data_IF_203262850166
#
_entry.id   IF_203262850166
#
_cell.length_a   1.000
_cell.length_b   1.000
_cell.length_c   1.000
_cell.angle_alpha   90.00
_cell.angle_beta   90.00
_cell.angle_gamma   90.00
#
_symmetry.space_group_name_H-M   'P 1'
#
loop_
_entity.id
_entity.type
_entity.pdbx_description
1 polymer ?
#
# COMPACT_ATOMS: atom_id res chain seq x y z
N UNK A 1 -63.24 -1.64 -2.49
CA UNK A 1 -62.19 -2.51 -1.20
C UNK A 1 -60.74 -1.58 -1.20
N UNK A 2 -60.41 -1.20 0.22
CA UNK A 2 -59.38 -0.51 -0.20
C UNK A 2 -58.27 -1.44 0.33
N UNK A 3 -57.09 -1.58 -0.96
CA UNK A 3 -56.06 -2.52 -1.10
C UNK A 3 -55.08 -2.24 0.18
N UNK A 4 -55.03 -2.30 1.06
CA UNK A 4 -53.42 -2.72 2.20
C UNK A 4 -52.28 -2.55 1.31
N UNK A 5 -51.28 -1.55 1.72
CA UNK A 5 -49.89 -1.23 0.60
C UNK A 5 -49.31 -2.30 1.40
N UNK A 6 -49.06 -2.75 2.52
CA UNK A 6 -48.27 -4.04 3.40
C UNK A 6 -49.17 -4.67 4.72
N UNK A 7 -48.51 -5.87 4.46
CA UNK A 7 -48.73 -6.84 5.77
C UNK A 7 -49.03 -6.38 7.07
N UNK A 8 -48.30 -5.35 6.94
CA UNK A 8 -47.63 -4.51 8.75
C UNK A 8 -46.75 -5.54 9.41
N UNK A 9 -46.69 -5.17 10.70
CA UNK A 9 -45.50 -6.03 11.54
C UNK A 9 -46.43 -6.95 11.46
N UNK A 10 -45.46 -8.32 11.16
CA UNK A 10 -45.99 -9.66 11.11
C UNK A 10 -45.42 -9.83 12.80
N UNK A 11 -45.56 -10.86 13.10
CA UNK A 11 -45.13 -12.21 14.30
C UNK A 11 -44.33 -13.19 13.73
N UNK A 12 -43.01 -13.18 13.96
CA UNK A 12 -42.30 -14.34 14.43
C UNK A 12 -41.74 -14.82 14.80
N UNK A 13 -40.98 -16.13 14.94
CA UNK A 13 -40.38 -17.12 15.90
C UNK A 13 -39.58 -16.54 16.83
N UNK A 14 -39.59 -16.83 17.92
CA UNK A 14 -38.33 -16.48 19.08
C UNK A 14 -36.78 -17.76 18.72
N UNK A 15 -36.45 -17.59 17.18
CA UNK A 15 -35.29 -18.20 16.97
C UNK A 15 -34.18 -18.01 15.88
N UNK A 16 -33.39 -18.20 15.89
CA UNK A 16 -32.50 -17.60 14.71
C UNK A 16 -32.96 -17.64 13.22
N UNK A 17 -32.91 -15.91 12.82
CA UNK A 17 -34.00 -15.90 11.75
C UNK A 17 -32.27 -16.70 10.82
N UNK A 18 -32.82 -17.53 9.51
CA UNK A 18 -32.36 -17.79 8.57
C UNK A 18 -31.68 -17.21 7.56
N UNK A 19 -32.62 -16.38 7.05
CA UNK A 19 -32.55 -15.48 5.80
C UNK A 19 -31.59 -13.97 6.22
N UNK A 20 -30.23 -14.58 6.29
CA UNK A 20 -29.32 -13.48 6.07
C UNK A 20 -29.81 -12.21 6.12
N UNK A 21 -30.07 -11.19 5.22
CA UNK A 21 -31.40 -10.06 5.05
C UNK A 21 -31.71 -9.37 5.92
N UNK A 22 -32.61 -10.61 5.81
CA UNK A 22 -33.89 -9.83 7.18
C UNK A 22 -33.26 -10.27 8.41
N UNK A 23 -32.37 -11.22 9.24
CA UNK A 23 -31.90 -11.72 10.15
C UNK A 23 -30.66 -9.84 10.77
N UNK A 24 -30.40 -9.26 9.06
CA UNK A 24 -29.35 -8.27 9.65
C UNK A 24 -30.43 -6.97 9.72
N UNK A 25 -31.41 -6.77 8.82
CA UNK A 25 -32.40 -5.87 8.88
C UNK A 25 -32.86 -6.22 9.90
N UNK A 26 -33.37 -7.03 11.13
CA UNK A 26 -34.28 -7.40 12.39
C UNK A 26 -32.98 -7.06 13.38
N UNK A 27 -31.89 -7.44 13.21
CA UNK A 27 -30.60 -7.20 14.13
C UNK A 27 -30.35 -5.35 14.38
N UNK A 28 -30.16 -4.85 12.92
CA UNK A 28 -30.29 -3.02 12.83
C UNK A 28 -31.46 -2.47 13.88
N UNK A 29 -32.47 -2.73 13.33
CA UNK A 29 -33.56 -2.58 14.06
C UNK A 29 -33.98 -2.41 15.77
N UNK A 30 -34.27 -4.10 16.13
CA UNK A 30 -33.93 -4.34 17.30
C UNK A 30 -32.26 -3.34 18.08
N UNK A 31 -31.37 -3.56 17.32
CA UNK A 31 -30.32 -2.41 18.05
C UNK A 31 -30.80 -1.25 18.35
N UNK A 32 -31.58 -0.79 17.60
CA UNK A 32 -31.76 0.85 17.58
C UNK A 32 -32.55 1.34 18.84
N UNK A 33 -34.03 -0.22 18.55
CA UNK A 33 -34.83 -0.02 19.76
C UNK A 33 -34.36 -0.51 21.12
N UNK A 34 -33.70 -1.54 21.27
CA UNK A 34 -32.22 -0.97 22.30
C UNK A 34 -31.61 -0.51 23.42
N UNK A 35 -31.14 0.89 22.01
CA UNK A 35 -30.38 1.98 22.92
C UNK A 35 -31.66 2.77 22.76
N UNK A 36 -32.54 2.64 22.25
CA UNK A 36 -33.74 3.44 22.68
C UNK A 36 -34.26 3.39 24.45
N UNK A 37 -35.10 2.40 24.50
CA UNK A 37 -35.11 1.90 25.67
C UNK A 37 -34.13 1.92 27.28
N UNK A 38 -32.77 1.72 26.38
CA UNK A 38 -31.88 1.56 27.64
C UNK A 38 -31.69 3.29 27.86
N UNK A 39 -31.86 3.98 26.88
CA UNK A 39 -31.69 5.78 27.24
C UNK A 39 -32.84 6.04 28.16
N UNK A 40 -34.20 5.65 27.75
CA UNK A 40 -35.17 6.01 28.39
C UNK A 40 -35.02 5.25 30.01
N UNK A 41 -34.67 4.22 30.32
CA UNK A 41 -34.44 3.54 31.62
C UNK A 41 -33.13 3.99 32.29
N UNK A 42 -32.17 4.66 31.50
CA UNK A 42 -31.22 5.82 32.28
C UNK A 42 -31.88 6.70 32.77
N UNK A 43 -32.96 7.55 32.06
CA UNK A 43 -33.34 8.59 32.28
C UNK A 43 -34.28 8.98 33.73
N UNK A 44 -35.02 7.71 33.38
CA UNK A 44 -36.40 7.26 34.27
C UNK A 44 -36.04 6.78 35.87
N UNK A 45 -34.80 6.11 35.60
CA UNK A 45 -34.77 5.49 37.27
C UNK A 45 -32.86 5.75 37.37
N UNK A 46 -32.26 6.78 36.76
CA UNK A 46 -31.02 7.22 37.34
C UNK A 46 -30.21 6.28 37.30
N UNK A 47 -30.20 4.90 36.38
CA UNK A 47 -29.24 3.55 36.70
C UNK A 47 -28.09 3.76 35.68
N UNK A 48 -26.49 3.48 36.00
CA UNK A 48 -25.60 3.00 35.43
C UNK A 48 -26.22 1.90 34.56
N UNK A 49 -25.86 1.65 33.24
CA UNK A 49 -26.41 0.86 32.14
C UNK A 49 -25.57 0.64 30.87
N UNK A 50 -24.38 -0.55 31.11
CA UNK A 50 -23.82 -0.68 29.94
C UNK A 50 -24.16 -2.03 29.26
N UNK A 51 -24.36 -1.37 27.72
CA UNK A 51 -24.70 -2.33 26.43
C UNK A 51 -23.60 -2.75 25.40
N UNK A 52 -22.86 -4.56 25.77
CA UNK A 52 -22.27 -5.20 24.61
C UNK A 52 -23.31 -5.48 23.53
N UNK A 53 -22.85 -5.10 22.53
CA UNK A 53 -23.52 -5.47 21.33
C UNK A 53 -21.98 -5.63 20.23
N UNK A 54 -22.16 -7.40 19.50
CA UNK A 54 -20.97 -7.92 18.35
C UNK A 54 -21.75 -7.92 17.49
N UNK A 55 -20.90 -7.23 15.91
CA UNK A 55 -21.79 -8.15 14.65
C UNK A 55 -20.79 -8.73 14.06
N UNK A 56 -21.25 -9.59 13.29
CA UNK A 56 -20.56 -10.80 11.92
C UNK A 56 -20.07 -9.93 11.27
N UNK A 57 -20.66 -8.33 10.96
CA UNK A 57 -19.56 -7.81 10.13
C UNK A 57 -18.57 -7.47 11.02
N UNK A 58 -18.64 -6.34 11.74
CA UNK A 58 -17.65 -5.67 12.57
C UNK A 58 -16.16 -6.87 12.70
N UNK A 59 -16.72 -8.59 13.36
CA UNK A 59 -15.41 -9.11 13.34
C UNK A 59 -15.02 -9.11 12.00
N UNK A 60 -15.65 -9.39 11.32
CA UNK A 60 -14.85 -9.39 9.70
C UNK A 60 -14.14 -8.88 9.09
N UNK A 61 -14.47 -7.06 9.40
CA UNK A 61 -13.81 -6.40 9.22
C UNK A 61 -12.77 -6.10 10.03
N UNK A 62 -12.82 -6.30 11.13
CA UNK A 62 -11.49 -6.78 12.17
C UNK A 62 -10.27 -8.26 11.40
N UNK A 63 -10.96 -8.75 11.23
CA UNK A 63 -9.86 -10.00 10.66
C UNK A 63 -9.44 -9.59 9.09
N UNK A 64 -10.05 -8.89 8.36
CA UNK A 64 -9.44 -8.34 7.04
C UNK A 64 -7.93 -7.36 7.32
N UNK A 65 -8.52 -5.96 8.68
CA UNK A 65 -7.56 -5.35 8.73
C UNK A 65 -6.74 -6.16 9.52
N UNK A 66 -6.57 -7.30 10.30
CA UNK A 66 -5.83 -7.91 10.70
C UNK A 66 -4.28 -8.68 9.66
N UNK A 67 -5.33 -9.09 8.56
CA UNK A 67 -4.67 -9.71 7.84
C UNK A 67 -4.04 -8.72 6.54
N UNK A 68 -4.38 -7.24 6.44
CA UNK A 68 -3.69 -6.56 5.83
C UNK A 68 -2.35 -5.97 6.62
N UNK A 69 -2.36 -5.85 7.94
CA UNK A 69 -1.40 -5.69 8.70
C UNK A 69 -0.07 -6.68 8.54
N UNK A 70 -0.84 -8.44 8.86
CA UNK A 70 0.06 -9.20 8.74
C UNK A 70 1.03 -9.44 7.62
N UNK A 71 0.49 -9.10 6.34
CA UNK A 71 0.81 -8.68 4.82
C UNK A 71 1.91 -7.62 4.38
N UNK A 72 1.25 -6.59 5.15
CA UNK A 72 2.41 -5.46 5.41
C UNK A 72 4.28 -5.76 6.37
N UNK A 73 3.81 -6.60 7.58
CA UNK A 73 4.86 -7.27 7.92
C UNK A 73 5.64 -8.54 6.86
N UNK A 74 4.52 -8.93 6.75
CA UNK A 74 5.48 -10.02 5.68
C UNK A 74 6.52 -9.37 4.57
N UNK A 75 6.07 -8.16 4.09
CA UNK A 75 6.90 -7.95 2.93
C UNK A 75 7.42 -6.56 3.30
N UNK A 76 7.65 -6.18 4.65
CA UNK A 76 8.97 -5.51 5.17
C UNK A 76 9.53 -6.24 5.43
N UNK A 77 10.00 -7.68 6.17
CA UNK A 77 10.67 -8.57 6.54
C UNK A 77 11.38 -8.86 5.16
N UNK A 78 10.62 -9.17 3.82
CA UNK A 78 11.21 -9.61 2.63
C UNK A 78 12.24 -8.28 2.18
N UNK A 79 11.95 -7.42 2.33
CA UNK A 79 13.04 -6.04 2.15
C UNK A 79 13.86 -5.96 2.90
N UNK A 80 13.93 -6.30 4.58
CA UNK A 80 14.82 -6.10 5.35
C UNK A 80 15.76 -7.07 5.05
N UNK A 81 15.67 -8.41 4.75
CA UNK A 81 16.60 -9.39 4.34
C UNK A 81 16.95 -9.45 2.79
N UNK A 82 16.21 -8.52 1.65
CA UNK A 82 17.31 -8.67 0.48
C UNK A 82 18.16 -7.33 0.85
N UNK A 83 17.64 -6.40 1.77
CA UNK A 83 18.43 -5.24 2.32
C UNK A 83 19.96 -5.83 2.97
N UNK A 84 19.75 -6.53 3.63
CA UNK A 84 20.87 -7.50 4.64
C UNK A 84 21.74 -8.03 3.79
N UNK A 85 21.23 -8.86 2.74
CA UNK A 85 21.54 -9.44 1.37
C UNK A 85 22.61 -8.91 0.47
N UNK A 86 22.13 -7.75 0.77
CA UNK A 86 22.73 -6.23 -0.88
C UNK A 86 23.81 -5.84 0.21
N UNK A 87 23.75 -5.81 1.91
CA UNK A 87 24.78 -5.15 2.53
C UNK A 87 26.00 -6.15 2.53
N UNK A 88 25.72 -7.48 2.70
CA UNK A 88 26.50 -8.71 2.71
C UNK A 88 27.57 -8.08 1.23
N UNK A 89 26.67 -8.42 0.32
CA UNK A 89 27.47 -8.93 -0.74
C UNK A 89 28.52 -7.09 -1.26
N UNK A 90 27.86 -6.29 -0.81
CA UNK A 90 28.58 -4.75 -0.98
C UNK A 90 29.82 -5.01 0.02
N UNK A 91 29.64 -5.32 1.04
CA UNK A 91 30.78 -6.02 1.86
C UNK A 91 31.85 -6.54 1.38
N UNK A 92 31.33 -7.65 1.02
CA UNK A 92 32.35 -8.66 0.14
C UNK A 92 32.63 -8.51 -0.69
N UNK A 93 32.82 -7.05 -1.46
CA UNK A 93 32.72 -6.63 -2.62
C UNK A 93 34.05 -5.62 -2.31
N UNK A 94 33.75 -4.49 -1.07
CA UNK A 94 34.69 -4.08 -0.64
C UNK A 94 36.08 -4.95 0.17
N UNK A 95 35.71 -6.06 0.87
CA UNK A 95 36.77 -6.73 1.66
C UNK A 95 37.54 -7.70 0.44
N UNK A 96 36.88 -7.81 -0.79
CA UNK A 96 37.73 -8.21 -2.10
C UNK A 96 38.79 -7.22 -2.65
N UNK A 97 38.50 -6.20 -2.66
CA UNK A 97 39.29 -5.04 -3.18
C UNK A 97 40.60 -4.28 -1.85
N UNK A 98 40.17 -5.15 -0.86
CA UNK A 98 40.81 -4.67 0.62
C UNK A 98 42.29 -5.50 0.41
N UNK A 99 42.14 -6.63 -0.29
CA UNK A 99 43.09 -7.65 -0.09
C UNK A 99 44.23 -7.66 -1.48
N UNK A 100 43.60 -6.40 -2.51
CA UNK A 100 45.16 -5.75 -3.81
C UNK A 100 46.23 -5.49 -2.82
N UNK A 101 47.22 -5.82 -3.48
CA UNK A 101 48.31 -4.99 -3.40
C UNK A 101 48.71 -3.76 -3.58
N UNK A 102 49.47 -3.07 -2.81
CA UNK A 102 49.89 -1.11 -3.17
C UNK A 102 50.18 -1.05 -4.27
N UNK A 103 50.85 -2.11 -5.50
CA UNK A 103 50.79 -1.93 -6.35
C UNK A 103 50.07 -2.39 -7.95
N UNK A 104 49.20 -3.19 -7.42
CA UNK A 104 47.99 -3.38 -7.97
C UNK A 104 46.72 -2.21 -8.05
N UNK A 105 46.99 -1.90 -7.39
CA UNK A 105 45.98 -0.72 -6.54
C UNK A 105 46.73 0.31 -7.22
N UNK A 106 47.48 0.87 -7.25
CA UNK A 106 48.29 1.53 -7.84
C UNK A 106 47.94 1.87 -9.68
N UNK A 107 48.35 0.57 -10.18
CA UNK A 107 48.30 0.44 -11.72
C UNK A 107 46.91 0.61 -11.60
N UNK A 108 45.68 0.32 -11.17
CA UNK A 108 44.55 0.05 -11.42
C UNK A 108 43.72 1.58 -11.79
N UNK A 109 44.04 2.28 -10.67
CA UNK A 109 44.21 3.76 -10.79
C UNK A 109 44.21 4.42 -11.68
N UNK A 110 45.83 4.31 -12.28
CA UNK A 110 45.75 4.93 -13.51
C UNK A 110 45.60 4.62 -14.09
N UNK A 111 45.08 3.25 -14.67
CA UNK A 111 44.06 2.95 -15.77
C UNK A 111 42.56 3.93 -15.72
N UNK A 112 41.79 3.67 -15.43
CA UNK A 112 40.83 4.49 -14.21
C UNK A 112 40.90 5.90 -14.84
N UNK A 113 41.73 6.60 -14.00
CA UNK A 113 41.99 8.33 -14.35
C UNK A 113 41.96 8.19 -15.85
N UNK A 114 42.87 7.41 -16.43
CA UNK A 114 43.39 7.29 -18.50
C UNK A 114 42.18 7.12 -18.55
N UNK A 115 41.14 5.83 -18.33
CA UNK A 115 39.61 6.18 -18.98
C UNK A 115 39.01 7.06 -18.83
N UNK A 116 38.75 7.55 -17.54
CA UNK A 116 37.58 8.86 -17.20
C UNK A 116 38.33 9.74 -18.23
N UNK A 117 39.74 10.12 -18.15
CA UNK A 117 40.03 11.07 -19.34
C UNK A 117 39.47 10.71 -20.71
N UNK A 118 39.68 9.78 -21.33
CA UNK A 118 39.17 9.63 -22.51
C UNK A 118 37.59 9.61 -22.68
N UNK A 119 37.21 9.47 -21.77
CA UNK A 119 35.02 9.52 -21.52
C UNK A 119 35.25 11.23 -21.80
N UNK A 120 36.02 12.00 -20.92
CA UNK A 120 35.54 13.58 -20.75
C UNK A 120 35.57 13.51 -22.37
N UNK A 121 37.05 13.71 -23.39
CA UNK A 121 37.62 14.02 -24.35
C UNK A 121 36.02 13.72 -25.47
N UNK A 122 35.30 12.50 -25.77
CA UNK A 122 34.83 11.98 -26.34
C UNK A 122 33.75 12.82 -26.33
N UNK A 123 32.81 12.88 -24.61
CA UNK A 123 31.82 13.45 -24.49
C UNK A 123 31.87 15.36 -24.97
N UNK A 124 33.12 16.04 -25.03
CA UNK A 124 33.54 17.37 -25.41
C UNK A 124 33.09 17.30 -26.62
N UNK A 125 33.80 16.39 -27.80
CA UNK A 125 33.91 16.17 -29.16
C UNK A 125 32.47 16.19 -29.55
N UNK A 126 31.31 15.43 -28.44
CA UNK A 126 29.72 15.62 -29.16
C UNK A 126 29.20 16.47 -28.52
N UNK A 127 29.62 17.69 -28.25
CA UNK A 127 28.97 18.79 -26.81
C UNK A 127 29.61 19.69 -28.32
N UNK A 128 30.70 20.04 -28.63
CA UNK A 128 31.06 20.73 -29.56
C UNK A 128 30.78 20.26 -31.25
N UNK A 129 30.58 18.96 -31.65
CA UNK A 129 29.67 18.76 -33.07
C UNK A 129 28.23 19.28 -33.42
N UNK A 130 27.49 18.91 -31.59
CA UNK A 130 25.85 19.58 -31.87
C UNK A 130 25.79 20.58 -33.27
N UNK A 131 26.82 21.80 -32.99
CA UNK A 131 26.77 23.09 -33.61
C UNK A 131 27.11 23.45 -34.72
N UNK A 132 27.33 22.18 -35.74
CA UNK A 132 27.97 22.50 -37.52
C UNK A 132 26.99 22.11 -38.21
N UNK A 133 25.79 21.64 -37.75
CA UNK A 133 24.22 20.75 -38.47
C UNK A 133 23.06 21.94 -38.17
N UNK A 134 23.53 23.25 -38.56
CA UNK A 134 21.80 23.86 -38.40
C UNK A 134 22.25 24.40 -39.99
N UNK A 135 22.05 23.98 -41.44
CA UNK A 135 21.51 24.89 -42.61
C UNK A 135 20.24 24.07 -43.07
N UNK A 136 19.62 25.21 -43.07
CA UNK A 136 17.90 25.25 -43.41
C UNK A 136 18.25 24.26 -45.53
N UNK A 137 17.41 23.73 -45.49
CA UNK A 137 17.43 23.27 -47.12
C UNK A 137 16.93 23.88 -47.47
N UNK A 138 17.80 24.39 -48.61
CA UNK A 138 17.64 25.02 -49.99
C UNK A 138 15.83 25.21 -50.50
N UNK A 139 15.03 26.37 -50.02
CA UNK A 139 13.63 26.05 -50.95
C UNK A 139 14.03 25.97 -52.00
N UNK A 140 13.15 24.65 -53.03
CA UNK A 140 13.06 24.69 -54.24
C UNK A 140 12.38 26.14 -55.03
N UNK A 141 12.68 26.81 -55.20
CA UNK A 141 12.53 27.25 -56.88
C UNK A 141 13.03 27.32 -58.15
N UNK A 142 11.88 26.55 -58.85
CA UNK A 142 11.37 26.85 -59.85
C UNK A 142 10.58 25.68 -60.96
N UNK A 143 9.23 26.22 -61.59
CA UNK A 143 8.87 26.17 -62.51
C UNK A 143 9.52 25.57 -63.59
#
# INVERSE_FOLDING_TARGET
MEVKKTAGRQKISMEKIEKKVVRYASFSERRLGLYKKASELVRECEVDLGIFISSEIEARNKVIQMNDRLNYFDAKEKIRMADQMNEARVRGWWEAMDQFNVEEKTKIKEWLNTAEGLLNVQLKQLESGASSSAQPPPEDANN
#
